data_IF_219037992168
#
_entry.id   IF_219037992168
#
_cell.length_a   1.000
_cell.length_b   1.000
_cell.length_c   1.000
_cell.angle_alpha   90.00
_cell.angle_beta   90.00
_cell.angle_gamma   90.00
#
_symmetry.space_group_name_H-M   'P 1'
#
loop_
_entity.id
_entity.type
_entity.pdbx_description
1 polymer ?
#
# COMPACT_ATOMS: atom_id res chain seq x y z
N UNK A 1 -18.26 8.79 -18.26
CA UNK A 1 -19.29 7.62 -18.92
C UNK A 1 -20.43 7.59 -17.84
N UNK A 2 -21.42 6.92 -18.25
CA UNK A 2 -22.55 7.16 -17.32
C UNK A 2 -22.42 5.99 -15.88
N UNK A 3 -22.73 6.84 -15.15
CA UNK A 3 -22.81 6.23 -13.77
C UNK A 3 -23.74 5.25 -13.12
N UNK A 4 -24.21 4.07 -13.36
CA UNK A 4 -24.82 3.31 -12.69
C UNK A 4 -24.67 2.26 -12.12
N UNK A 5 -25.94 2.14 -11.20
CA UNK A 5 -25.06 1.09 -9.99
C UNK A 5 -24.23 -0.32 -10.11
N UNK A 6 -24.66 -0.76 -11.30
CA UNK A 6 -23.83 -1.72 -12.00
C UNK A 6 -22.68 -1.66 -12.06
N UNK A 7 -22.12 -0.39 -13.19
CA UNK A 7 -20.95 0.38 -13.22
C UNK A 7 -19.88 0.83 -12.19
N UNK A 8 -20.60 1.24 -11.30
CA UNK A 8 -20.29 1.45 -9.48
C UNK A 8 -19.86 -0.03 -8.68
N UNK A 9 -20.79 -0.91 -8.60
CA UNK A 9 -20.37 -2.18 -8.14
C UNK A 9 -19.24 -2.71 -8.74
N UNK A 10 -19.37 -2.95 -10.05
CA UNK A 10 -18.22 -3.19 -10.72
C UNK A 10 -16.82 -2.36 -10.22
N UNK A 11 -16.58 -1.25 -10.29
CA UNK A 11 -15.88 -0.45 -9.78
C UNK A 11 -14.92 -0.58 -8.11
N UNK A 12 -16.06 -1.13 -7.22
CA UNK A 12 -15.93 -1.29 -5.96
C UNK A 12 -15.02 -2.57 -6.16
N UNK A 13 -15.95 -3.79 -6.79
CA UNK A 13 -14.76 -5.34 -6.87
C UNK A 13 -13.60 -5.27 -7.53
N UNK A 14 -13.33 -4.06 -8.58
CA UNK A 14 -12.08 -4.14 -8.77
C UNK A 14 -10.92 -3.59 -7.73
N UNK A 15 -11.35 -3.38 -6.86
CA UNK A 15 -10.35 -2.61 -5.82
C UNK A 15 -10.40 -4.32 -5.02
N UNK A 16 -9.47 -3.64 -3.80
CA UNK A 16 -9.46 -4.85 -2.51
C UNK A 16 -9.95 -4.11 -1.36
N UNK A 17 -10.30 -4.82 -0.84
CA UNK A 17 -10.86 -4.34 0.53
C UNK A 17 -10.49 -3.61 1.22
N UNK A 18 -9.25 -3.78 1.75
CA UNK A 18 -7.86 -3.47 3.01
C UNK A 18 -7.22 -1.99 2.80
N UNK A 19 -6.98 -2.40 1.01
CA UNK A 19 -5.89 -1.68 1.06
C UNK A 19 -6.14 -0.27 -0.53
N UNK A 20 -7.43 -0.30 -0.88
CA UNK A 20 -8.05 0.37 -2.23
C UNK A 20 -6.81 -0.16 -3.25
N UNK A 21 -6.22 -1.25 -3.60
CA UNK A 21 -5.53 -1.15 -4.76
C UNK A 21 -6.47 -2.06 -5.17
N UNK A 22 -6.11 -1.67 -6.79
CA UNK A 22 -6.55 -3.29 -8.03
C UNK A 22 -6.67 -4.48 -7.50
N UNK A 23 -7.92 -5.44 -7.19
CA UNK A 23 -7.50 -6.55 -7.12
C UNK A 23 -6.87 -7.16 -8.21
N UNK A 24 -7.65 -6.98 -9.31
CA UNK A 24 -7.18 -7.27 -10.82
C UNK A 24 -5.81 -6.73 -11.42
N UNK A 25 -5.15 -8.02 -10.67
CA UNK A 25 -3.99 -8.08 -11.97
C UNK A 25 -4.45 -7.53 -13.36
N UNK A 26 -3.38 -7.00 -14.27
CA UNK A 26 -3.60 -6.54 -15.64
C UNK A 26 -3.64 -7.65 -17.10
N UNK A 27 -4.42 -7.68 -17.81
CA UNK A 27 -4.79 -8.68 -18.81
C UNK A 27 -3.20 -9.89 -18.68
N UNK A 28 -2.36 -9.18 -18.63
CA UNK A 28 -0.93 -9.71 -19.28
C UNK A 28 -0.96 -10.88 -17.26
N UNK A 29 -1.30 -10.72 -16.87
CA UNK A 29 -1.33 -11.52 -14.94
C UNK A 29 -2.75 -11.97 -14.65
N UNK A 30 -3.83 -12.09 -15.55
CA UNK A 30 -4.64 -13.21 -15.43
C UNK A 30 -3.95 -14.59 -16.16
N UNK A 31 -3.87 -14.64 -17.12
CA UNK A 31 -2.32 -16.14 -17.71
C UNK A 31 -2.00 -16.51 -16.47
N UNK A 32 -0.98 -15.66 -15.49
CA UNK A 32 -0.36 -16.76 -14.47
C UNK A 32 -0.71 -17.11 -13.41
N UNK A 33 -2.59 -17.20 -13.27
CA UNK A 33 -2.93 -17.72 -12.60
C UNK A 33 -3.27 -17.69 -10.97
N UNK A 34 -3.17 -16.68 -11.19
CA UNK A 34 -3.24 -15.67 -9.71
C UNK A 34 -4.34 -15.53 -9.09
N UNK A 35 -4.89 -16.30 -8.38
CA UNK A 35 -6.42 -16.72 -7.87
C UNK A 35 -6.84 -15.14 -7.18
N UNK A 36 -7.84 -14.41 -7.78
CA UNK A 36 -8.69 -13.41 -6.87
C UNK A 36 -9.07 -13.93 -5.89
N UNK A 37 -8.76 -13.71 -4.27
CA UNK A 37 -9.12 -14.07 -2.79
C UNK A 37 -10.42 -13.40 -2.71
N UNK A 38 -11.49 -14.09 -2.50
CA UNK A 38 -12.62 -13.64 -1.80
C UNK A 38 -12.42 -13.61 -0.46
N UNK A 39 -12.72 -12.11 0.04
CA UNK A 39 -12.79 -11.65 1.70
C UNK A 39 -13.75 -12.79 2.61
N UNK A 40 -14.75 -13.50 2.30
CA UNK A 40 -15.18 -14.33 2.87
C UNK A 40 -14.62 -15.47 3.57
N UNK A 41 -13.31 -15.86 2.43
CA UNK A 41 -12.42 -17.23 2.42
C UNK A 41 -11.14 -16.79 4.29
N UNK A 42 -11.30 -15.06 4.27
CA UNK A 42 -10.74 -14.58 5.49
C UNK A 42 -10.68 -13.76 6.10
N UNK A 43 -12.01 -13.90 6.48
CA UNK A 43 -13.25 -13.08 7.06
C UNK A 43 -12.80 -12.71 9.16
N UNK A 44 -12.36 -13.77 9.56
CA UNK A 44 -11.67 -14.14 10.82
C UNK A 44 -10.03 -13.38 10.68
N UNK A 45 -9.24 -13.83 10.18
CA UNK A 45 -8.23 -13.38 9.66
C UNK A 45 -7.93 -11.50 9.18
N UNK A 46 -9.03 -11.00 8.46
CA UNK A 46 -9.25 -9.95 8.44
C UNK A 46 -9.07 -8.85 9.26
N UNK A 47 -10.68 -9.60 10.66
CA UNK A 47 -11.01 -8.92 11.33
C UNK A 47 -9.79 -9.02 12.28
N UNK A 48 -9.36 -9.74 12.62
CA UNK A 48 -8.00 -10.09 13.68
C UNK A 48 -6.93 -8.73 13.32
N UNK A 49 -6.42 -9.03 11.76
CA UNK A 49 -5.58 -8.22 11.43
C UNK A 49 -5.37 -6.82 10.78
N UNK A 50 -6.94 -6.82 10.65
CA UNK A 50 -6.70 -4.97 9.80
C UNK A 50 -7.70 -4.68 10.73
N UNK A 51 -8.95 -4.87 11.32
CA UNK A 51 -9.85 -4.32 12.89
C UNK A 51 -11.12 -4.40 11.41
N UNK A 52 -10.97 -4.86 10.45
CA UNK A 52 -12.28 -4.77 9.62
C UNK A 52 -13.43 -6.24 9.74
N UNK A 53 -14.10 -5.95 9.88
CA UNK A 53 -15.62 -6.75 9.61
C UNK A 53 -16.11 -6.47 8.07
N UNK A 54 -16.37 -8.16 7.13
CA UNK A 54 -16.37 -8.30 5.93
C UNK A 54 -17.95 -9.02 6.21
N UNK A 55 -18.02 -9.48 6.86
CA UNK A 55 -19.28 -10.43 7.39
C UNK A 55 -20.74 -9.39 6.79
N UNK A 56 -20.45 -8.03 6.86
CA UNK A 56 -21.87 -7.18 6.86
C UNK A 56 -21.36 -6.04 5.61
N UNK A 57 -20.73 -6.18 4.90
CA UNK A 57 -20.29 -5.72 4.08
C UNK A 57 -21.14 -5.51 2.58
N UNK A 58 -21.53 -4.43 2.35
CA UNK A 58 -23.15 -3.93 1.58
C UNK A 58 -22.23 -4.27 0.09
N UNK A 59 -22.80 -5.02 -1.17
CA UNK A 59 -22.05 -5.07 -2.45
C UNK A 59 -21.90 -3.23 -3.21
N UNK A 60 -22.64 -2.58 -2.99
CA UNK A 60 -22.36 -1.42 -3.17
C UNK A 60 -21.08 -0.71 -2.62
N UNK A 61 -21.01 -0.69 -1.76
CA UNK A 61 -20.13 -0.08 -0.90
C UNK A 61 -18.46 -0.28 -0.29
N UNK A 62 -18.54 -2.06 -0.40
CA UNK A 62 -17.24 -2.54 -0.50
C UNK A 62 -17.22 -3.89 -1.17
N UNK A 63 -15.97 -3.64 -1.69
CA UNK A 63 -15.30 -4.76 -2.47
C UNK A 63 -15.00 -6.21 -1.35
N UNK A 64 -15.73 -7.38 -2.04
CA UNK A 64 -15.24 -8.35 -2.06
C UNK A 64 -14.80 -9.39 -1.97
N UNK A 65 -13.40 -8.85 -2.36
CA UNK A 65 -12.21 -9.04 -2.66
C UNK A 65 -10.96 -8.34 -2.40
N UNK A 66 -9.73 -9.11 -2.10
CA UNK A 66 -8.57 -8.75 -1.30
C UNK A 66 -7.30 -9.47 -2.38
N UNK A 67 -6.84 -8.30 -2.49
CA UNK A 67 -5.53 -8.48 -3.43
C UNK A 67 -4.37 -9.48 -2.70
N UNK A 68 -3.91 -10.20 -3.66
CA UNK A 68 -2.33 -11.17 -3.57
C UNK A 68 -1.61 -10.25 -2.12
N UNK A 69 -1.54 -9.43 -2.50
CA UNK A 69 -0.22 -8.71 -1.54
C UNK A 69 -1.05 -8.38 -0.43
N UNK A 70 -2.28 -8.45 0.03
CA UNK A 70 -2.67 -8.20 1.24
C UNK A 70 -2.90 -9.43 2.25
N UNK A 71 -3.71 -10.54 0.87
CA UNK A 71 -3.42 -11.88 1.39
C UNK A 71 -2.63 -12.59 1.83
N UNK A 72 -1.42 -12.53 0.94
CA UNK A 72 0.08 -12.90 1.57
C UNK A 72 0.37 -12.50 2.81
N UNK A 73 0.44 -10.95 3.47
CA UNK A 73 0.24 -10.18 4.15
C UNK A 73 -0.34 -10.87 5.44
N UNK A 74 -1.45 -11.45 4.99
CA UNK A 74 -1.97 -12.44 6.23
C UNK A 74 -1.51 -13.46 6.64
N UNK A 75 -0.96 -14.06 5.80
CA UNK A 75 -0.05 -15.60 6.46
C UNK A 75 0.97 -14.77 7.12
N UNK A 76 1.72 -14.32 6.50
CA UNK A 76 2.89 -13.78 7.14
C UNK A 76 2.83 -13.02 8.71
N UNK A 77 1.69 -12.33 8.96
CA UNK A 77 1.25 -11.96 10.24
C UNK A 77 0.84 -13.12 10.59
N UNK A 78 0.13 -13.80 10.44
CA UNK A 78 -0.22 -15.50 11.16
C UNK A 78 0.55 -16.02 11.86
N UNK A 79 2.21 -16.09 10.69
CA UNK A 79 3.30 -17.07 11.52
C UNK A 79 4.24 -16.51 12.24
N UNK A 80 4.15 -14.66 12.06
CA UNK A 80 5.38 -13.96 13.18
C UNK A 80 4.52 -13.36 14.92
N UNK A 81 2.89 -13.12 14.56
CA UNK A 81 2.15 -12.77 15.71
C UNK A 81 3.05 -11.95 16.37
N UNK A 82 3.62 -10.61 15.63
CA UNK A 82 3.94 -9.27 16.69
C UNK A 82 3.06 -8.33 16.15
N UNK A 83 3.02 -7.88 17.21
CA UNK A 83 2.52 -6.21 17.54
C UNK A 83 2.45 -5.52 16.71
N UNK A 84 3.67 -4.49 16.77
CA UNK A 84 4.09 -3.93 16.31
C UNK A 84 3.78 -4.61 13.67
N UNK A 85 3.49 -5.27 14.00
CA UNK A 85 3.05 -5.99 12.28
C UNK A 85 1.51 -6.13 12.17
N UNK A 86 0.81 -6.18 13.37
CA UNK A 86 -0.26 -5.99 13.89
C UNK A 86 -1.02 -4.18 13.10
N UNK A 87 -0.22 -3.35 14.37
CA UNK A 87 -0.42 -2.02 14.02
C UNK A 87 -0.50 -1.42 12.90
N UNK A 88 0.99 -1.95 12.03
CA UNK A 88 1.14 -1.64 10.75
C UNK A 88 0.20 -2.03 9.88
N UNK A 89 -0.79 -3.10 10.29
CA UNK A 89 -1.37 -3.48 9.42
C UNK A 89 -2.69 -3.18 8.89
N UNK A 90 -3.25 -2.88 10.60
CA UNK A 90 -4.68 -1.97 10.75
C UNK A 90 -4.31 -0.44 10.04
N UNK A 91 -3.47 -0.07 10.38
CA UNK A 91 -2.99 1.20 9.46
C UNK A 91 -3.43 1.47 8.03
N UNK A 92 -3.12 0.29 6.75
CA UNK A 92 -3.55 -0.20 5.77
C UNK A 92 -4.85 0.11 5.43
N UNK A 93 -5.74 0.11 6.48
CA UNK A 93 -7.13 -0.28 6.09
C UNK A 93 -7.24 1.37 6.50
N UNK A 94 -6.76 1.71 7.68
CA UNK A 94 -7.75 2.99 8.21
C UNK A 94 -7.17 4.40 7.11
N UNK A 95 -5.93 4.59 6.30
CA UNK A 95 -5.51 5.29 5.74
C UNK A 95 -5.91 5.23 4.25
N UNK A 96 -6.97 4.15 3.92
CA UNK A 96 -7.82 3.98 2.68
C UNK A 96 -9.28 3.92 3.23
N UNK A 97 -10.08 4.24 4.18
CA UNK A 97 -11.00 3.69 4.50
C UNK A 97 -11.90 5.10 3.91
N UNK A 98 -11.32 6.21 3.53
CA UNK A 98 -12.10 7.06 2.83
C UNK A 98 -12.64 6.88 1.63
N UNK A 99 -11.81 6.13 0.94
CA UNK A 99 -12.50 5.84 -0.28
C UNK A 99 -13.87 5.13 -0.76
N UNK A 100 -14.16 4.42 -0.03
CA UNK A 100 -15.32 3.81 0.07
C UNK A 100 -16.32 4.45 -0.26
N UNK A 101 -17.06 4.52 -0.73
CA UNK A 101 -19.10 5.11 -0.68
C UNK A 101 -19.71 4.06 -1.57
N UNK A 102 -21.10 4.28 -0.99
CA UNK A 102 -22.46 3.36 -1.16
C UNK A 102 -22.67 4.26 -2.62
N UNK A 103 -23.31 3.51 -3.77
CA UNK A 103 -24.08 4.23 -4.76
C UNK A 103 -24.50 5.14 -4.42
N UNK A 104 -24.22 6.39 -5.42
CA UNK A 104 -25.38 7.95 -4.99
C UNK A 104 -25.26 8.11 -7.36
N UNK A 105 -26.60 8.77 -7.50
CA UNK A 105 -26.67 9.38 -8.73
C UNK A 105 -26.07 10.51 -8.50
N UNK A 106 -24.80 10.20 -8.88
CA UNK A 106 -23.48 11.41 -9.25
C UNK A 106 -22.54 11.59 -10.34
N UNK A 107 -21.71 11.75 -11.22
CA UNK A 107 -20.71 11.34 -12.25
C UNK A 107 -19.60 10.52 -11.46
N UNK A 108 -18.88 9.82 -12.67
CA UNK A 108 -18.46 8.82 -12.19
C UNK A 108 -16.77 10.06 -11.81
N UNK A 109 -16.99 11.17 -11.75
CA UNK A 109 -15.59 11.95 -11.62
C UNK A 109 -15.87 12.30 -9.64
N UNK A 110 -17.10 12.86 -9.40
CA UNK A 110 -17.82 12.95 -8.08
C UNK A 110 -17.59 11.87 -7.31
N UNK A 111 -17.70 10.87 -7.78
CA UNK A 111 -17.98 9.14 -6.93
C UNK A 111 -16.73 8.96 -6.56
N UNK A 112 -16.37 8.80 -5.48
CA UNK A 112 -14.45 8.43 -4.44
C UNK A 112 -14.26 7.02 -4.85
N UNK A 113 -15.16 6.50 -5.22
CA UNK A 113 -14.96 4.29 -5.10
C UNK A 113 -14.45 4.91 -6.89
N UNK A 114 -15.63 5.27 -7.70
CA UNK A 114 -14.83 4.84 -9.01
C UNK A 114 -13.87 5.85 -9.79
N UNK A 115 -13.97 7.46 -9.12
CA UNK A 115 -13.04 8.11 -9.43
C UNK A 115 -11.10 7.79 -9.37
N UNK A 116 -11.35 7.22 -8.23
CA UNK A 116 -9.96 6.43 -7.91
C UNK A 116 -9.96 4.87 -8.65
N UNK A 117 -10.85 4.32 -9.05
CA UNK A 117 -10.35 3.05 -9.50
C UNK A 117 -9.98 3.75 -11.07
N UNK A 118 -10.31 4.69 -11.45
CA UNK A 118 -10.37 5.11 -12.62
C UNK A 118 -8.98 5.72 -13.35
N UNK A 119 -8.38 6.26 -11.53
CA UNK A 119 -6.92 6.49 -11.54
C UNK A 119 -5.77 6.00 -11.79
N UNK A 120 -6.14 4.53 -11.86
CA UNK A 120 -5.40 3.39 -11.87
C UNK A 120 -5.29 2.88 -13.43
N UNK A 121 -6.74 2.96 -14.09
CA UNK A 121 -7.28 2.46 -15.61
C UNK A 121 -5.96 3.62 -16.66
N UNK A 122 -6.07 4.85 -15.58
CA UNK A 122 -5.45 5.77 -16.71
C UNK A 122 -3.76 5.98 -16.95
N UNK A 123 -3.21 4.75 -16.95
CA UNK A 123 -2.03 3.96 -17.40
C UNK A 123 -0.72 5.35 -16.73
N UNK A 124 -0.88 4.98 -15.75
CA UNK A 124 0.61 6.37 -15.79
C UNK A 124 0.80 8.24 -16.23
N UNK A 125 -0.90 8.56 -16.49
CA UNK A 125 -1.03 10.03 -16.22
C UNK A 125 -0.17 10.67 -14.89
N UNK A 126 0.98 10.78 -14.30
CA UNK A 126 0.89 11.38 -13.13
C UNK A 126 0.94 12.64 -13.65
N UNK A 127 -0.50 12.78 -12.54
CA UNK A 127 -0.85 14.30 -12.62
C UNK A 127 0.50 15.10 -11.55
N UNK A 128 1.64 15.48 -12.69
CA UNK A 128 2.39 16.55 -12.24
C UNK A 128 1.66 17.75 -11.33
N UNK A 129 1.80 17.22 -10.68
CA UNK A 129 1.31 19.03 -9.80
C UNK A 129 2.33 19.69 -10.11
N UNK A 130 1.59 20.96 -10.66
CA UNK A 130 2.32 22.09 -11.16
C UNK A 130 3.10 22.65 -9.89
N UNK A 131 4.61 22.52 -10.27
CA UNK A 131 5.12 23.02 -9.29
C UNK A 131 5.10 24.37 -9.58
N UNK A 132 4.70 25.26 -8.19
CA UNK A 132 4.97 26.57 -8.25
C UNK A 132 5.70 27.06 -8.66
N UNK A 133 6.41 27.72 -9.95
CA UNK A 133 7.67 28.13 -10.42
C UNK A 133 7.21 30.04 -9.60
N UNK A 134 7.90 29.89 -8.79
CA UNK A 134 8.40 31.43 -7.99
C UNK A 134 8.81 32.54 -9.59
N UNK A 135 8.16 33.35 -9.68
CA UNK A 135 9.00 34.31 -11.24
C UNK A 135 9.96 34.97 -10.77
N UNK A 136 11.07 34.16 -10.91
CA UNK A 136 12.73 35.50 -10.35
C UNK A 136 13.89 34.51 -10.79
N UNK A 137 13.87 35.47 -12.03
CA UNK A 137 15.47 35.36 -12.39
C UNK A 137 15.97 34.58 -13.78
N UNK A 138 16.16 34.56 -14.79
CA UNK A 138 17.24 35.26 -15.65
C UNK A 138 18.45 33.93 -16.36
N UNK A 139 18.46 33.94 -17.32
CA UNK A 139 19.96 33.39 -17.84
C UNK A 139 20.51 31.51 -17.71
N UNK A 140 20.65 31.27 -18.35
CA UNK A 140 21.45 31.56 -19.79
C UNK A 140 21.18 29.79 -20.93
N UNK A 141 21.32 30.01 -22.40
CA UNK A 141 22.19 28.98 -23.36
C UNK A 141 23.04 27.92 -22.72
N UNK A 142 23.11 26.74 -22.77
CA UNK A 142 24.14 25.90 -23.72
C UNK A 142 23.45 24.54 -24.61
N UNK A 143 23.48 24.04 -25.57
CA UNK A 143 23.06 23.05 -25.26
C UNK A 143 24.51 21.55 -25.97
N UNK A 144 24.09 20.42 -26.18
CA UNK A 144 25.34 19.11 -26.88
C UNK A 144 26.46 18.70 -25.71
N UNK A 145 26.95 17.71 -25.60
CA UNK A 145 26.58 16.45 -26.45
C UNK A 145 26.98 14.97 -25.50
N UNK A 146 26.65 14.21 -26.33
CA UNK A 146 27.71 12.55 -26.65
C UNK A 146 28.35 12.13 -25.77
N UNK A 147 28.09 11.06 -24.60
CA UNK A 147 28.33 9.38 -25.09
C UNK A 147 29.40 8.77 -25.40
N UNK A 148 29.73 7.28 -25.17
CA UNK A 148 30.56 6.61 -25.45
C UNK A 148 31.88 6.80 -24.06
N UNK A 149 31.71 5.86 -23.84
CA UNK A 149 32.67 4.64 -23.24
C UNK A 149 34.09 4.40 -22.46
N UNK A 150 34.15 3.05 -21.60
CA UNK A 150 35.34 2.17 -21.98
C UNK A 150 36.11 2.42 -20.15
N UNK A 151 36.41 1.10 -19.93
CA UNK A 151 37.08 0.52 -18.29
C UNK A 151 38.47 0.92 -18.31
N UNK A 152 38.95 1.01 -17.24
CA UNK A 152 39.84 0.22 -16.41
C UNK A 152 39.66 0.44 -15.25
N UNK A 153 39.69 -0.29 -14.37
CA UNK A 153 40.46 -1.25 -13.54
C UNK A 153 42.11 -0.57 -12.52
N UNK A 154 42.19 -0.41 -11.29
CA UNK A 154 42.97 -0.59 -10.68
C UNK A 154 42.74 -0.48 -9.05
N UNK A 155 43.54 -0.99 -8.40
CA UNK A 155 43.47 -0.81 -7.01
C UNK A 155 44.31 -0.12 -6.17
N UNK A 156 43.77 0.63 -4.60
CA UNK A 156 44.76 0.59 -3.92
C UNK A 156 44.00 1.24 -2.71
N UNK A 157 43.50 0.58 -1.34
CA UNK A 157 44.73 0.35 -0.23
C UNK A 157 44.85 1.18 0.54
N UNK A 158 44.42 1.12 1.81
CA UNK A 158 44.28 1.84 3.09
C UNK A 158 42.90 1.54 4.04
N UNK A 159 43.16 0.87 4.92
CA UNK A 159 43.88 0.55 6.36
C UNK A 159 43.82 1.95 6.80
N UNK A 160 42.96 1.81 8.38
CA UNK A 160 43.25 1.99 9.57
C UNK A 160 41.29 2.17 10.23
N UNK A 161 41.24 1.71 10.97
CA UNK A 161 41.52 0.31 12.19
C UNK A 161 41.36 1.45 13.41
N UNK A 162 40.50 0.45 14.63
CA UNK A 162 40.71 0.86 15.77
C UNK A 162 39.87 2.06 16.45
N UNK A 163 39.41 1.76 17.56
CA UNK A 163 38.73 1.74 18.75
C UNK A 163 38.01 2.44 20.08
N UNK A 164 37.64 2.15 21.04
CA UNK A 164 37.17 0.86 22.18
C UNK A 164 35.69 0.70 22.46
N UNK A 165 35.73 -0.44 22.75
CA UNK A 165 34.44 -1.10 24.26
C UNK A 165 33.81 -0.09 25.41
N UNK A 166 33.16 -0.11 25.62
CA UNK A 166 32.18 -0.55 27.09
C UNK A 166 30.80 -1.19 27.28
N UNK A 167 29.86 -1.50 27.57
CA UNK A 167 30.26 -2.53 28.67
C UNK A 167 29.32 -1.26 30.32
N UNK A 168 28.78 -1.72 31.19
CA UNK A 168 28.20 -2.75 31.29
C UNK A 168 26.82 -2.31 32.11
N UNK A 169 25.72 -3.65 32.56
CA UNK A 169 25.11 -3.62 33.64
C UNK A 169 23.73 -2.94 33.61
N UNK A 170 22.78 -3.85 34.16
CA UNK A 170 22.04 -4.73 35.08
C UNK A 170 21.62 -4.19 36.54
N UNK A 171 20.26 -4.45 36.73
CA UNK A 171 19.42 -4.15 37.96
C UNK A 171 18.32 -4.27 37.42
N UNK A 172 16.87 -5.35 36.93
CA UNK A 172 16.86 -5.99 38.38
C UNK A 172 16.00 -5.61 39.87
N UNK A 173 15.21 -5.40 40.32
CA UNK A 173 14.24 -5.64 41.57
C UNK A 173 13.04 -5.83 41.08
N UNK A 174 12.19 -6.81 42.16
CA UNK A 174 11.21 -7.18 42.10
C UNK A 174 10.54 -7.84 42.99
N UNK A 175 10.36 -6.72 44.42
CA UNK A 175 9.78 -7.68 45.46
C UNK A 175 8.31 -8.13 45.72
N UNK A 176 8.12 -9.65 45.84
CA UNK A 176 7.11 -10.27 46.05
C UNK A 176 6.61 -9.80 47.64
N UNK A 177 5.55 -9.73 47.60
CA UNK A 177 4.39 -9.41 48.74
C UNK A 177 3.36 -10.29 49.06
N UNK A 178 3.58 -10.91 50.20
CA UNK A 178 3.17 -12.91 50.72
C UNK A 178 3.04 -11.64 52.21
N UNK A 179 1.14 -11.44 52.48
CA UNK A 179 0.53 -11.26 53.75
C UNK A 179 -0.74 -11.58 53.67
N UNK A 180 -1.03 -12.38 54.70
CA UNK A 180 -2.90 -12.50 55.17
C UNK A 180 -3.67 -13.24 53.92
#
# INVERSE_FOLDING_TARGET
MNHSLESHIRCVNDLCRICGNLCSVTQKQKKNNNRIHKCVQAAADILSIFGVDVNHDSDDMYSKFICVKCFVKIRFIKKRNSSITLTKANDIYYKNKNKWCSYKETTTEDCTVCSHRYSFAGGCVRRKTPRATDPTDKHAYQQNSRSTTISTESANLQEDDSNQLCASSSQDEDPNILLR
#
